data_IF_600931353917
#
_entry.id   IF_600931353917
#
_cell.length_a   1.000
_cell.length_b   1.000
_cell.length_c   1.000
_cell.angle_alpha   90.00
_cell.angle_beta   90.00
_cell.angle_gamma   90.00
#
_symmetry.space_group_name_H-M   'P 1'
#
loop_
_entity.id
_entity.type
_entity.pdbx_description
1 polymer ?
#
# COMPACT_ATOMS: atom_id res chain seq x y z
N UNK A 1 36.36 5.64 0.61
CA UNK A 1 36.97 5.02 1.13
C UNK A 1 36.88 3.83 0.23
N UNK A 2 38.16 3.89 -0.30
CA UNK A 2 38.23 2.29 -1.36
C UNK A 2 37.99 1.38 -0.40
N UNK A 3 36.88 0.71 -0.71
CA UNK A 3 36.76 -0.62 0.21
C UNK A 3 36.95 -1.71 -1.10
N UNK A 4 38.30 -2.23 -0.44
CA UNK A 4 38.83 -3.17 -1.55
C UNK A 4 37.18 -3.89 -2.45
N UNK A 5 37.22 -4.19 -3.62
CA UNK A 5 36.07 -4.74 -4.32
C UNK A 5 36.39 -5.84 -4.70
N UNK A 6 36.38 -7.17 -3.73
CA UNK A 6 37.12 -8.40 -4.13
C UNK A 6 36.22 -9.04 -5.16
N UNK A 7 36.57 -8.73 -6.54
CA UNK A 7 35.44 -8.89 -7.38
C UNK A 7 35.15 -8.41 -8.52
N UNK A 8 35.16 -8.27 -9.62
CA UNK A 8 34.37 -7.37 -10.37
C UNK A 8 32.68 -8.16 -10.53
N UNK A 9 31.68 -7.68 -10.51
CA UNK A 9 30.21 -7.90 -10.34
C UNK A 9 30.03 -8.60 -11.91
N UNK A 10 30.94 -8.24 -12.81
CA UNK A 10 30.44 -8.66 -14.13
C UNK A 10 31.03 -9.95 -14.45
N UNK A 11 31.63 -10.41 -13.20
CA UNK A 11 32.67 -11.42 -14.13
C UNK A 11 31.60 -12.84 -13.31
N UNK A 12 31.91 -13.82 -13.98
CA UNK A 12 31.05 -15.17 -13.93
C UNK A 12 31.87 -15.68 -11.98
N UNK A 13 32.58 -15.71 -12.04
CA UNK A 13 33.26 -16.13 -10.76
C UNK A 13 32.67 -15.40 -9.72
N UNK A 14 32.59 -14.42 -9.65
CA UNK A 14 31.94 -13.40 -8.42
C UNK A 14 30.23 -14.29 -8.33
N UNK A 15 29.62 -14.84 -9.11
CA UNK A 15 28.53 -15.25 -8.72
C UNK A 15 28.50 -16.98 -8.42
N UNK A 16 29.36 -17.58 -9.35
CA UNK A 16 29.71 -18.53 -9.25
C UNK A 16 30.27 -19.12 -7.30
N UNK A 17 29.93 -18.31 -6.61
CA UNK A 17 30.44 -17.92 -5.09
C UNK A 17 29.20 -18.88 -4.08
N UNK A 18 29.75 -19.48 -3.41
CA UNK A 18 28.91 -20.40 -2.87
C UNK A 18 28.02 -19.67 -1.59
N UNK A 19 28.68 -18.15 -1.25
CA UNK A 19 27.40 -17.34 -0.86
C UNK A 19 26.79 -16.99 -1.50
N UNK A 20 27.12 -16.75 -2.51
CA UNK A 20 25.56 -16.18 -3.48
C UNK A 20 24.40 -16.97 -3.50
N UNK A 21 25.01 -18.32 -3.40
CA UNK A 21 23.57 -19.81 -3.39
C UNK A 21 23.18 -19.23 -1.61
N UNK A 22 23.96 -18.90 -0.74
CA UNK A 22 23.10 -18.90 0.48
C UNK A 22 22.42 -17.50 0.53
N UNK A 23 22.65 -16.44 -0.08
CA UNK A 23 21.96 -15.50 -0.47
C UNK A 23 20.91 -15.36 -1.23
N UNK A 24 20.87 -16.56 -2.27
CA UNK A 24 19.77 -16.62 -3.46
C UNK A 24 18.67 -17.39 -2.43
N UNK A 25 19.41 -18.46 -1.49
CA UNK A 25 18.23 -19.12 -0.48
C UNK A 25 17.35 -18.36 -0.09
N UNK A 26 18.06 -17.36 0.92
CA UNK A 26 17.39 -16.20 1.93
C UNK A 26 16.53 -15.68 1.11
N UNK A 27 16.84 -14.57 -0.35
CA UNK A 27 15.84 -13.88 -0.89
C UNK A 27 14.47 -14.89 -1.66
N UNK A 28 14.97 -16.03 -2.03
CA UNK A 28 13.95 -16.68 -2.68
C UNK A 28 13.09 -17.62 -2.08
N UNK A 29 13.17 -18.21 -0.96
CA UNK A 29 12.34 -19.08 0.01
C UNK A 29 11.02 -18.18 0.67
N UNK A 30 11.52 -16.96 1.11
CA UNK A 30 10.57 -15.90 1.32
C UNK A 30 9.32 -15.41 0.30
N UNK A 31 9.87 -15.21 -0.83
CA UNK A 31 9.47 -14.76 -1.63
C UNK A 31 8.48 -15.72 -2.44
N UNK A 32 8.80 -17.19 -2.48
CA UNK A 32 8.33 -18.19 -2.94
C UNK A 32 7.22 -18.19 -1.68
N UNK A 33 7.39 -18.11 -0.69
CA UNK A 33 6.02 -18.73 0.47
C UNK A 33 5.20 -16.97 0.95
N UNK A 34 5.82 -16.01 0.63
CA UNK A 34 5.07 -15.07 0.25
C UNK A 34 4.11 -14.79 -1.03
N UNK A 35 4.57 -15.43 -2.30
CA UNK A 35 3.41 -16.03 -3.48
C UNK A 35 2.49 -16.91 -3.20
N UNK A 36 3.05 -17.75 -2.24
CA UNK A 36 2.11 -19.34 -1.78
C UNK A 36 1.03 -18.55 -1.01
N UNK A 37 1.43 -17.46 0.04
CA UNK A 37 0.40 -16.85 0.72
C UNK A 37 -0.70 -16.01 -0.14
N UNK A 38 0.06 -15.42 -0.65
CA UNK A 38 -1.03 -14.25 -1.34
C UNK A 38 -1.83 -15.38 -2.34
N UNK A 39 -1.61 -16.50 -2.93
CA UNK A 39 -2.45 -16.99 -4.22
C UNK A 39 -2.49 -17.85 -2.73
N UNK A 40 -2.78 -18.60 -2.02
CA UNK A 40 -4.03 -19.18 -1.06
C UNK A 40 -5.23 -18.02 -0.56
N UNK A 41 -4.42 -16.91 -0.32
CA UNK A 41 -5.12 -16.15 0.52
C UNK A 41 -6.63 -15.53 -0.46
N UNK A 42 -5.35 -16.07 -2.26
CA UNK A 42 -7.21 -14.87 -2.99
C UNK A 42 -8.13 -16.22 -3.43
N UNK A 43 -7.50 -17.48 -3.21
CA UNK A 43 -7.89 -18.91 -3.48
C UNK A 43 -9.09 -18.94 -2.64
N UNK A 44 -8.51 -18.42 -1.00
CA UNK A 44 -9.65 -18.81 0.15
C UNK A 44 -10.84 -17.58 0.00
N UNK A 45 -10.58 -16.39 -0.58
CA UNK A 45 -11.62 -15.31 -1.28
C UNK A 45 -12.87 -16.01 -2.16
N UNK A 46 -11.95 -15.88 -3.22
CA UNK A 46 -12.87 -16.39 -4.12
C UNK A 46 -13.72 -17.75 -3.95
N UNK A 47 -12.97 -19.18 -3.21
CA UNK A 47 -13.97 -19.86 -3.11
C UNK A 47 -15.22 -19.85 -1.87
N UNK A 48 -14.97 -18.66 -0.60
CA UNK A 48 -15.48 -18.09 0.01
C UNK A 48 -16.77 -17.50 -0.94
N UNK A 49 -16.69 -16.80 -1.69
CA UNK A 49 -17.63 -15.76 -2.91
C UNK A 49 -18.78 -16.97 -3.43
N UNK A 50 -17.82 -17.94 -3.99
CA UNK A 50 -18.60 -19.36 -4.47
C UNK A 50 -19.67 -19.85 -4.27
N UNK A 51 -19.19 -20.17 -2.56
CA UNK A 51 -20.38 -21.26 -1.97
C UNK A 51 -21.47 -19.93 -0.92
N UNK A 52 -21.41 -19.16 -1.10
CA UNK A 52 -22.62 -18.33 0.00
C UNK A 52 -23.08 -17.53 -0.92
N UNK A 53 -24.42 -18.03 -1.30
CA UNK A 53 -24.99 -17.41 -2.43
C UNK A 53 -25.73 -16.04 -1.71
N UNK A 54 -26.21 -14.99 -2.66
CA UNK A 54 -26.82 -13.93 -2.54
C UNK A 54 -26.73 -13.19 -1.08
N UNK A 55 -26.94 -13.63 -0.11
CA UNK A 55 -27.39 -13.04 1.09
C UNK A 55 -25.56 -12.32 1.95
N UNK A 56 -24.99 -13.31 1.24
CA UNK A 56 -23.74 -12.16 2.21
C UNK A 56 -22.60 -11.38 0.93
N UNK A 57 -23.27 -11.30 -0.24
CA UNK A 57 -22.61 -10.42 -0.92
C UNK A 57 -23.33 -8.84 -0.31
N UNK A 58 -23.88 -8.56 0.42
CA UNK A 58 -23.92 -7.01 1.05
C UNK A 58 -23.16 -6.49 1.86
N UNK A 59 -22.68 -7.99 2.81
CA UNK A 59 -21.73 -8.21 3.77
C UNK A 59 -20.31 -7.78 3.52
N UNK A 60 -20.17 -8.36 2.53
CA UNK A 60 -18.84 -8.59 1.13
C UNK A 60 -18.81 -7.33 0.56
N UNK A 61 -19.51 -6.31 0.15
CA UNK A 61 -19.65 -5.30 -0.64
C UNK A 61 -19.36 -4.33 0.33
N UNK A 62 -20.07 -4.32 1.68
CA UNK A 62 -19.86 -3.49 2.75
C UNK A 62 -18.04 -3.19 3.10
N UNK A 63 -17.72 -4.53 3.09
CA UNK A 63 -16.02 -4.46 3.47
C UNK A 63 -15.35 -3.67 1.97
N UNK A 64 -15.64 -4.18 1.37
CA UNK A 64 -15.26 -3.78 -0.23
C UNK A 64 -15.22 -2.41 -0.84
N UNK A 65 -15.56 -1.57 -0.11
CA UNK A 65 -15.98 -0.19 -0.61
C UNK A 65 -15.65 0.60 1.20
N UNK A 66 -14.65 0.34 1.68
CA UNK A 66 -13.83 0.94 2.69
C UNK A 66 -12.67 2.00 2.33
N UNK A 67 -11.98 1.49 1.12
CA UNK A 67 -10.76 2.26 0.50
C UNK A 67 -11.16 4.32 0.74
N UNK A 68 -12.16 4.63 0.57
CA UNK A 68 -12.87 6.10 0.44
C UNK A 68 -12.84 6.32 1.36
N UNK A 69 -13.55 5.63 2.04
CA UNK A 69 -14.58 6.04 3.61
C UNK A 69 -13.41 6.36 5.25
N UNK A 70 -13.79 7.70 5.46
CA UNK A 70 -12.81 7.55 6.97
C UNK A 70 -13.02 6.61 8.07
N UNK A 71 -12.53 6.84 8.70
CA UNK A 71 -12.98 5.74 9.80
C UNK A 71 -13.88 6.26 10.95
N UNK A 72 -14.32 7.53 11.19
CA UNK A 72 -15.43 8.10 12.10
C UNK A 72 -16.41 8.93 11.04
N UNK A 73 -17.56 8.07 11.08
CA UNK A 73 -18.59 8.71 10.84
C UNK A 73 -18.71 10.60 10.82
N UNK A 74 -18.21 11.21 11.40
CA UNK A 74 -18.38 12.68 12.10
C UNK A 74 -16.77 13.54 10.08
N UNK A 75 -16.42 12.60 10.43
CA UNK A 75 -15.62 12.85 9.13
C UNK A 75 -15.79 12.87 7.79
N UNK A 76 -16.11 13.99 7.26
CA UNK A 76 -16.65 14.30 5.58
C UNK A 76 -15.53 13.48 4.94
N UNK A 77 -16.01 12.11 3.51
CA UNK A 77 -15.28 11.88 3.20
C UNK A 77 -14.27 12.28 1.94
N UNK A 78 -15.07 14.05 1.79
CA UNK A 78 -14.20 15.28 1.11
C UNK A 78 -12.75 15.33 1.91
N UNK A 79 -12.85 15.07 3.32
CA UNK A 79 -11.25 15.86 4.10
C UNK A 79 -10.51 14.40 3.88
N UNK A 80 -10.88 12.98 4.16
CA UNK A 80 -9.58 12.09 3.54
C UNK A 80 -9.11 12.38 1.68
N UNK A 81 -10.37 13.01 1.03
CA UNK A 81 -10.01 13.10 -0.56
C UNK A 81 -8.99 14.24 -0.41
N UNK A 82 -8.92 15.34 0.29
CA UNK A 82 -8.06 16.40 0.02
C UNK A 82 -6.72 16.03 0.97
N UNK A 83 -7.05 15.41 1.67
CA UNK A 83 -5.97 15.01 2.44
C UNK A 83 -4.73 14.29 1.71
N UNK A 84 -5.20 12.81 0.89
CA UNK A 84 -4.49 12.17 -0.06
C UNK A 84 -3.75 13.00 -1.04
N UNK A 85 -4.90 13.86 -1.77
CA UNK A 85 -4.67 15.19 -3.16
C UNK A 85 -3.39 15.85 -2.81
N UNK A 86 -3.11 16.05 -1.56
CA UNK A 86 -2.46 17.13 -0.84
C UNK A 86 -1.14 16.68 -0.29
N UNK A 87 -1.50 15.14 0.05
CA UNK A 87 -0.40 14.31 0.13
C UNK A 87 0.40 13.49 -0.97
N UNK A 88 -0.57 13.32 -2.42
CA UNK A 88 0.06 13.01 -3.74
C UNK A 88 0.70 14.36 -3.83
N UNK A 89 0.57 15.76 -4.30
CA UNK A 89 1.07 16.59 -4.56
C UNK A 89 2.59 17.02 -4.02
N UNK A 90 2.86 16.75 -2.68
CA UNK A 90 4.19 17.24 -1.65
C UNK A 90 4.74 16.04 -2.24
N UNK A 91 4.78 14.92 -2.13
CA UNK A 91 5.30 13.77 -2.62
C UNK A 91 6.21 13.60 -3.74
N UNK A 92 4.25 13.82 -5.14
CA UNK A 92 5.38 14.11 -6.36
C UNK A 92 6.40 15.13 -6.89
N UNK A 93 6.02 16.07 -6.22
CA UNK A 93 6.93 17.44 -6.02
C UNK A 93 8.17 16.97 -5.72
N UNK A 94 8.50 16.56 -4.05
CA UNK A 94 9.57 15.88 -4.27
C UNK A 94 10.13 14.93 -4.91
N UNK A 95 9.58 14.23 -5.16
CA UNK A 95 10.30 12.97 -6.26
C UNK A 95 10.58 13.76 -7.30
N UNK A 96 10.44 14.83 -7.66
CA UNK A 96 10.36 15.43 -9.38
C UNK A 96 11.51 16.27 -8.74
N UNK A 97 11.75 17.09 -7.94
CA UNK A 97 12.85 17.73 -7.54
C UNK A 97 14.23 17.12 -7.41
N UNK A 98 14.11 15.94 -6.65
CA UNK A 98 14.96 14.79 -5.89
C UNK A 98 15.86 14.72 -7.34
N UNK A 99 14.44 14.03 -8.50
CA UNK A 99 15.17 13.28 -9.61
C UNK A 99 15.92 14.34 -10.69
N UNK A 100 15.40 15.82 -10.15
CA UNK A 100 15.83 16.61 -11.33
C UNK A 100 17.46 17.36 -10.92
N UNK A 101 17.65 16.85 -9.15
CA UNK A 101 19.05 17.05 -8.85
C UNK A 101 19.63 16.06 -9.17
N UNK A 102 19.49 14.83 -8.85
CA UNK A 102 20.43 14.25 -8.59
C UNK A 102 19.96 12.52 -9.70
N UNK A 103 19.50 12.98 -10.89
CA UNK A 103 19.17 12.21 -11.94
C UNK A 103 18.63 11.06 -11.79
N UNK A 104 18.44 9.95 -12.49
CA UNK A 104 17.30 8.74 -12.25
C UNK A 104 18.26 7.56 -11.52
N UNK A 105 20.18 7.89 -11.21
CA UNK A 105 20.95 6.87 -10.37
C UNK A 105 20.23 6.47 -9.04
N UNK A 106 19.29 7.79 -8.32
CA UNK A 106 18.47 7.76 -7.51
C UNK A 106 17.85 6.53 -7.54
N UNK A 107 17.35 5.83 -8.37
CA UNK A 107 16.56 4.52 -8.46
C UNK A 107 17.57 3.64 -8.26
N UNK A 108 19.04 3.37 -7.68
CA UNK A 108 19.36 2.26 -7.39
C UNK A 108 19.20 2.31 -6.01
N UNK A 109 18.84 3.29 -5.35
CA UNK A 109 18.47 2.97 -3.87
C UNK A 109 17.23 2.56 -3.61
N UNK A 110 17.01 2.10 -2.49
CA UNK A 110 15.76 1.29 -2.11
C UNK A 110 14.82 2.01 -1.60
N UNK A 111 15.12 3.50 -0.78
CA UNK A 111 14.77 4.22 -0.22
C UNK A 111 14.12 4.98 -1.69
N UNK A 112 14.39 5.25 -2.65
CA UNK A 112 13.68 5.50 -3.73
C UNK A 112 12.65 4.76 -4.17
N UNK A 113 12.73 3.98 -4.28
CA UNK A 113 11.66 2.80 -4.93
C UNK A 113 10.48 3.26 -3.64
N UNK A 114 10.54 2.98 -2.29
CA UNK A 114 9.61 3.37 -1.44
C UNK A 114 9.51 4.60 -1.40
N UNK A 115 9.70 5.70 -1.58
CA UNK A 115 9.30 6.71 -1.52
C UNK A 115 8.12 7.23 -3.32
N UNK A 116 9.05 6.24 -4.36
CA UNK A 116 7.76 6.52 -5.07
C UNK A 116 6.90 5.65 -4.87
N UNK A 117 7.07 4.31 -4.57
CA UNK A 117 5.79 3.45 -3.80
C UNK A 117 4.41 4.65 -3.15
N UNK A 118 4.80 5.04 -2.24
CA UNK A 118 4.48 6.03 -1.42
C UNK A 118 3.63 6.79 -2.16
N UNK A 119 4.47 7.38 -2.98
CA UNK A 119 3.50 8.55 -4.15
C UNK A 119 2.45 7.90 -5.07
N UNK A 120 2.63 6.65 -5.27
CA UNK A 120 1.88 6.02 -6.17
C UNK A 120 0.55 5.52 -5.46
N UNK A 121 0.75 4.88 -4.21
CA UNK A 121 -0.29 5.08 -3.30
C UNK A 121 -1.61 5.91 -2.99
N UNK A 122 -0.51 7.34 -2.71
CA UNK A 122 -1.00 8.58 -2.54
C UNK A 122 -1.85 8.91 -3.63
N UNK A 123 -1.85 8.88 -4.77
CA UNK A 123 -2.03 8.88 -5.87
C UNK A 123 -3.46 7.78 -6.41
N UNK A 124 -2.90 6.72 -6.36
CA UNK A 124 -4.28 6.07 -6.85
C UNK A 124 -5.33 5.59 -5.36
N UNK A 125 -4.80 6.07 -4.45
CA UNK A 125 -6.06 6.73 -3.44
C UNK A 125 -6.92 7.54 -3.34
N UNK A 126 -6.11 8.99 -3.87
CA UNK A 126 -6.74 10.10 -4.67
C UNK A 126 -7.51 9.79 -5.35
N UNK A 127 -7.12 8.53 -6.65
CA UNK A 127 -8.09 8.56 -7.76
C UNK A 127 -9.70 7.61 -6.92
N UNK A 128 -9.31 6.94 -6.02
CA UNK A 128 -10.36 5.67 -5.26
C UNK A 128 -11.34 6.71 -4.68
N UNK A 129 -10.66 7.54 -3.09
CA UNK A 129 -11.46 8.84 -3.23
C UNK A 129 -12.03 9.73 -3.89
N UNK A 130 -11.94 10.39 -4.58
CA UNK A 130 -12.72 10.89 -5.94
C UNK A 130 -13.34 9.88 -6.57
N UNK A 131 -13.26 9.01 -7.04
CA UNK A 131 -15.04 7.81 -7.50
C UNK A 131 -15.51 7.84 -6.41
N UNK A 132 -14.73 7.52 -5.59
CA UNK A 132 -16.21 7.00 -4.16
C UNK A 132 -16.98 8.28 -4.15
N UNK A 133 -16.28 9.76 -3.66
CA UNK A 133 -16.95 10.56 -2.79
C UNK A 133 -17.91 11.18 -3.89
N UNK A 134 -17.46 11.32 -5.90
CA UNK A 134 -18.34 11.39 -6.69
C UNK A 134 -19.81 10.20 -6.66
N UNK A 135 -19.55 9.09 -6.78
CA UNK A 135 -20.60 8.29 -6.68
C UNK A 135 -21.67 8.40 -5.65
N UNK A 136 -20.88 9.23 -4.04
CA UNK A 136 -21.91 8.85 -3.14
C UNK A 136 -22.36 10.82 -3.43
N UNK A 137 -21.91 11.49 -4.00
CA UNK A 137 -22.52 12.75 -3.95
C UNK A 137 -23.82 12.47 -5.54
N UNK A 138 -23.65 11.81 -5.90
CA UNK A 138 -24.53 11.32 -7.18
C UNK A 138 -25.44 10.89 -7.03
N UNK A 139 -25.41 9.51 -5.50
CA UNK A 139 -26.72 8.62 -5.41
C UNK A 139 -27.58 9.77 -3.95
N UNK A 140 -26.94 10.59 -3.11
CA UNK A 140 -27.37 11.73 -2.35
C UNK A 140 -28.48 12.58 -3.51
N UNK A 141 -28.30 13.60 -4.67
CA UNK A 141 -28.16 13.92 -5.35
C UNK A 141 -29.82 13.46 -6.04
N UNK A 142 -29.40 12.27 -6.36
CA UNK A 142 -30.92 10.90 -6.85
C UNK A 142 -32.09 11.03 -6.24
N UNK A 143 -31.52 10.82 -4.30
CA UNK A 143 -32.38 10.52 -3.57
C UNK A 143 -33.34 11.93 -3.14
N UNK A 144 -32.61 13.02 -2.83
CA UNK A 144 -33.10 14.22 -3.00
C UNK A 144 -34.12 14.76 -3.83
N UNK A 145 -33.88 14.30 -5.56
CA UNK A 145 -34.79 14.66 -6.39
C UNK A 145 -36.02 13.92 -6.49
N UNK A 146 -36.08 12.93 -5.37
CA UNK A 146 -36.79 11.83 -5.98
C UNK A 146 -37.81 12.26 -4.19
N UNK A 147 -37.44 12.95 -3.32
CA UNK A 147 -37.78 13.06 -1.97
C UNK A 147 -38.68 14.66 -2.27
N UNK A 148 -38.12 15.63 -3.70
CA UNK A 148 -38.77 16.55 -4.12
C UNK A 148 -40.30 16.41 -4.78
N UNK A 149 -40.20 15.53 -5.43
CA UNK A 149 -41.28 14.91 -6.21
C UNK A 149 -41.96 14.37 -5.34
N UNK A 150 -42.17 13.64 -4.61
CA UNK A 150 -43.02 12.61 -3.52
C UNK A 150 -43.67 13.84 -3.01
N UNK A 151 -43.26 15.11 -2.30
CA UNK A 151 -44.09 16.19 -1.72
C UNK A 151 -45.35 16.96 -2.17
N UNK A 152 -45.09 16.55 -3.39
CA UNK A 152 -46.30 17.28 -4.62
C UNK A 152 -47.40 16.00 -4.80
N UNK A 153 -48.18 15.28 -3.89
CA UNK A 153 -48.97 14.09 -4.57
C UNK A 153 -50.20 13.81 -3.10
N UNK A 154 -50.72 14.38 -3.28
CA UNK A 154 -52.18 14.33 -2.21
C UNK A 154 -52.82 12.88 -2.99
N UNK A 155 -53.26 11.67 -1.91
CA UNK A 155 -53.54 10.44 -2.81
C UNK A 155 -54.99 10.65 -3.54
N UNK A 156 -54.98 9.48 -4.69
CA UNK A 156 -55.85 9.83 -5.53
C UNK A 156 -55.80 8.34 -5.71
N UNK A 157 -56.70 6.78 -5.53
CA UNK A 157 -56.40 5.63 -5.64
C UNK A 157 -57.03 5.34 -6.79
N UNK A 158 -56.73 4.27 -7.87
CA UNK A 158 -57.34 3.86 -8.93
C UNK A 158 -56.52 2.65 -9.51
N UNK A 159 -56.97 1.68 -9.38
CA UNK A 159 -55.74 0.27 -9.85
C UNK A 159 -55.51 0.51 -11.60
N UNK A 160 -54.83 -0.62 -11.59
CA UNK A 160 -54.53 -1.06 -12.72
C UNK A 160 -53.14 -0.32 -13.75
N UNK A 161 -51.76 -0.96 -13.79
CA UNK A 161 -51.33 -1.69 -14.41
C UNK A 161 -50.14 -2.53 -14.48
N UNK A 162 -49.61 -3.67 -14.09
CA UNK A 162 -48.75 -4.03 -13.29
C UNK A 162 -47.14 -4.69 -14.04
N UNK A 163 -47.31 -3.41 -15.10
CA UNK A 163 -45.81 -3.80 -16.10
C UNK A 163 -44.97 -2.67 -16.22
N UNK A 164 -45.28 -1.37 -15.32
CA UNK A 164 -44.63 -0.11 -15.30
C UNK A 164 -43.42 -0.26 -13.68
N UNK A 165 -43.74 -1.10 -12.80
CA UNK A 165 -43.07 -1.13 -11.62
C UNK A 165 -41.45 -2.41 -12.06
N UNK A 166 -42.27 -3.26 -12.81
CA UNK A 166 -40.86 -4.22 -13.01
C UNK A 166 -39.50 -3.53 -13.61
N UNK A 167 -40.23 -2.31 -14.78
CA UNK A 167 -39.09 -2.04 -15.72
C UNK A 167 -38.27 -0.82 -14.84
N UNK A 168 -39.15 -0.18 -13.54
CA UNK A 168 -38.07 0.62 -12.94
C UNK A 168 -37.19 0.13 -12.08
N UNK A 169 -37.62 -1.27 -11.57
CA UNK A 169 -36.94 -2.26 -10.66
C UNK A 169 -35.63 -2.59 -11.65
N UNK A 170 -35.34 -3.04 -12.69
CA UNK A 170 -34.62 -3.02 -13.71
C UNK A 170 -33.13 -2.45 -13.73
N UNK A 171 -34.34 -0.95 -13.52
CA UNK A 171 -33.45 0.03 -13.63
C UNK A 171 -32.40 0.34 -12.49
N UNK A 172 -32.56 0.06 -10.90
CA UNK A 172 -32.29 0.58 -9.67
C UNK A 172 -31.40 -0.80 -9.48
N UNK A 173 -31.60 -2.45 -10.49
CA UNK A 173 -29.69 -3.03 -10.28
C UNK A 173 -29.24 -2.66 -11.48
N UNK A 174 -28.38 -1.97 -11.64
CA UNK A 174 -27.71 -2.32 -12.60
C UNK A 174 -26.55 -3.50 -12.86
N UNK A 175 -27.70 -4.67 -13.93
CA UNK A 175 -27.40 -5.56 -14.22
C UNK A 175 -25.54 -6.40 -13.72
N UNK A 176 -25.72 -7.08 -13.03
CA UNK A 176 -24.68 -8.47 -12.31
C UNK A 176 -24.69 -9.00 -14.25
N UNK A 177 -23.50 -8.46 -14.92
CA UNK A 177 -22.75 -9.77 -15.56
C UNK A 177 -21.40 -9.17 -16.46
N UNK A 178 -21.08 -8.16 -16.07
CA UNK A 178 -19.55 -7.63 -16.35
C UNK A 178 -18.92 -6.23 -16.09
N UNK A 179 -19.30 -6.11 -15.11
CA UNK A 179 -19.43 -4.70 -14.34
C UNK A 179 -18.68 -4.90 -12.92
N UNK A 180 -18.66 -5.88 -12.42
CA UNK A 180 -18.36 -6.23 -10.86
C UNK A 180 -16.59 -6.54 -10.26
N UNK A 181 -16.39 -6.70 -11.72
CA UNK A 181 -14.93 -6.89 -11.35
C UNK A 181 -14.03 -5.91 -11.25
N UNK A 182 -14.27 -4.32 -11.80
CA UNK A 182 -13.19 -3.25 -11.68
C UNK A 182 -13.16 -2.97 -10.60
N UNK A 183 -14.67 -2.43 -9.56
CA UNK A 183 -14.59 -1.76 -8.12
C UNK A 183 -13.55 -2.97 -7.48
N UNK A 184 -13.83 -4.10 -7.06
CA UNK A 184 -13.02 -5.34 -6.55
C UNK A 184 -11.75 -5.61 -6.62
N UNK A 185 -11.53 -5.43 -7.62
CA UNK A 185 -9.95 -5.47 -8.14
C UNK A 185 -9.04 -4.40 -7.91
N UNK A 186 -9.73 -3.00 -8.20
CA UNK A 186 -9.41 -2.00 -7.57
C UNK A 186 -8.72 -1.62 -6.06
N UNK A 187 -10.30 -1.92 -5.25
CA UNK A 187 -9.91 -2.04 -4.02
C UNK A 187 -8.83 -3.48 -3.37
N UNK A 188 -8.81 -4.22 -3.92
CA UNK A 188 -7.73 -5.67 -3.18
C UNK A 188 -6.20 -4.90 -4.04
N UNK A 189 -6.08 -3.86 -4.73
CA UNK A 189 -4.76 -3.44 -5.52
C UNK A 189 -4.50 -2.26 -4.45
N UNK A 190 -5.41 -1.18 -3.87
CA UNK A 190 -4.94 -0.27 -2.91
C UNK A 190 -4.74 -1.28 -1.47
N UNK A 191 -6.00 -2.18 -1.21
CA UNK A 191 -5.01 -2.50 -0.13
C UNK A 191 -3.64 -3.43 0.39
N UNK A 192 -3.50 -4.05 -1.30
CA UNK A 192 -2.33 -4.66 -1.63
C UNK A 192 -0.46 -3.32 -1.55
N UNK A 193 -1.21 -2.44 -1.81
CA UNK A 193 -0.01 -1.30 -1.75
C UNK A 193 -0.07 -0.57 -0.76
N UNK A 194 -1.28 -0.51 0.38
CA UNK A 194 -1.35 0.18 1.87
C UNK A 194 -0.34 -0.58 2.37
N UNK A 195 -0.79 -2.34 2.46
CA UNK A 195 0.33 -3.16 3.12
C UNK A 195 1.62 -3.08 2.82
N UNK A 196 1.66 -3.04 1.19
CA UNK A 196 3.04 -2.58 1.05
C UNK A 196 3.99 -1.57 1.29
N UNK A 197 3.22 -0.66 1.50
CA UNK A 197 4.03 0.87 1.62
C UNK A 197 4.25 0.73 3.61
N UNK A 198 3.16 0.46 4.21
CA UNK A 198 3.26 0.12 5.48
C UNK A 198 4.67 -0.60 5.90
N UNK A 199 5.12 -1.62 5.61
CA UNK A 199 6.05 -2.62 5.47
C UNK A 199 7.68 -1.58 5.19
N UNK A 200 7.30 -0.95 3.74
CA UNK A 200 8.39 -0.37 3.05
C UNK A 200 9.04 0.59 4.07
N UNK A 201 7.91 1.56 4.20
CA UNK A 201 8.27 2.73 4.62
C UNK A 201 9.14 2.37 6.67
N UNK A 202 7.98 1.78 7.36
CA UNK A 202 8.99 1.06 8.73
C UNK A 202 10.60 0.89 8.32
N UNK A 203 10.75 -0.05 7.22
CA UNK A 203 12.10 -0.63 7.61
C UNK A 203 13.09 0.21 6.22
N UNK A 204 12.52 1.71 5.80
CA UNK A 204 13.57 2.19 5.42
C UNK A 204 13.76 3.34 6.20
N UNK A 205 12.46 3.90 7.41
CA UNK A 205 13.02 4.69 7.75
C UNK A 205 13.96 4.30 9.08
N UNK A 206 13.79 2.93 9.94
CA UNK A 206 14.49 2.53 10.88
C UNK A 206 15.46 2.42 10.80
N UNK A 207 16.00 1.62 9.58
CA UNK A 207 17.35 1.51 8.89
C UNK A 207 17.92 3.11 8.65
N UNK A 208 17.24 4.06 8.17
CA UNK A 208 17.53 5.36 8.03
C UNK A 208 18.12 5.80 9.74
N UNK A 209 17.06 5.81 10.17
CA UNK A 209 17.24 6.88 11.47
C UNK A 209 17.94 6.44 12.67
N UNK A 210 18.12 4.92 12.71
CA UNK A 210 18.45 4.10 13.97
C UNK A 210 20.14 3.71 13.20
N UNK A 211 19.76 3.28 12.00
CA UNK A 211 21.57 2.80 11.76
C UNK A 211 22.11 4.05 10.92
N UNK A 212 21.71 4.96 9.65
CA UNK A 212 22.88 5.81 8.63
C UNK A 212 23.14 7.19 9.33
N UNK A 213 21.65 7.73 9.70
CA UNK A 213 21.67 8.81 10.66
C UNK A 213 22.93 9.04 11.81
N UNK A 214 22.90 8.41 12.75
CA UNK A 214 24.30 8.16 13.32
C UNK A 214 25.39 8.03 13.11
N UNK A 215 25.57 7.32 12.03
CA UNK A 215 26.51 7.28 11.14
C UNK A 215 27.15 8.54 10.67
N UNK A 216 26.32 9.17 10.01
CA UNK A 216 26.29 10.40 9.54
C UNK A 216 26.71 11.91 10.45
N UNK A 217 26.31 11.83 11.57
CA UNK A 217 26.41 12.44 12.26
C UNK A 217 27.66 12.29 13.29
N UNK A 218 27.67 11.05 13.49
CA UNK A 218 29.64 10.24 14.22
C UNK A 218 30.69 10.90 13.15
N UNK A 219 30.23 11.32 12.04
CA UNK A 219 31.36 11.22 10.75
C UNK A 219 31.54 12.96 10.16
N UNK A 220 30.31 13.62 10.87
CA UNK A 220 30.74 15.06 10.49
C UNK A 220 29.87 15.06 8.84
N UNK A 221 29.44 14.03 8.51
CA UNK A 221 29.06 14.19 6.70
C UNK A 221 27.75 14.60 6.90
N UNK A 222 28.17 15.84 5.52
CA UNK A 222 26.68 16.97 5.36
C UNK A 222 25.58 16.16 4.73
N UNK A 223 24.49 16.23 5.54
CA UNK A 223 22.90 15.71 5.93
C UNK A 223 22.35 16.43 4.26
N UNK A 224 21.78 15.24 3.36
CA UNK A 224 21.18 15.91 2.58
C UNK A 224 19.76 16.30 2.76
N UNK A 225 19.36 17.28 3.14
CA UNK A 225 17.88 17.70 3.82
C UNK A 225 16.82 17.35 3.30
N UNK A 226 16.80 17.20 1.64
CA UNK A 226 16.12 16.08 0.69
C UNK A 226 15.61 14.71 1.43
N UNK A 227 16.79 14.12 1.64
CA UNK A 227 16.90 12.56 2.36
C UNK A 227 15.82 12.67 3.72
N UNK A 228 16.09 13.57 4.64
CA UNK A 228 15.89 13.75 6.06
C UNK A 228 14.06 14.06 5.72
N UNK A 229 13.99 15.02 4.44
CA UNK A 229 12.54 15.38 4.19
C UNK A 229 11.60 13.88 3.82
N UNK A 230 11.90 13.22 2.69
CA UNK A 230 11.71 12.12 2.33
C UNK A 230 11.24 11.33 3.20
N UNK A 231 12.32 10.75 4.41
CA UNK A 231 12.04 9.76 5.45
C UNK A 231 10.84 10.17 6.30
N UNK A 232 10.74 11.51 7.04
CA UNK A 232 9.84 12.33 7.40
C UNK A 232 8.50 12.65 7.06
N UNK A 233 8.31 12.74 5.91
CA UNK A 233 7.20 12.94 4.88
C UNK A 233 6.81 12.11 5.10
N UNK A 234 7.16 10.65 4.51
CA UNK A 234 6.66 8.92 4.26
C UNK A 234 5.74 8.56 5.63
N UNK A 235 6.61 8.66 6.50
CA UNK A 235 6.14 8.27 8.02
C UNK A 235 4.82 9.39 8.37
N UNK A 236 5.03 10.22 8.34
CA UNK A 236 3.68 11.26 8.45
C UNK A 236 2.65 11.72 7.76
N UNK A 237 2.86 11.27 6.42
CA UNK A 237 1.76 11.39 5.52
C UNK A 237 0.93 9.53 5.56
N UNK A 238 1.69 9.35 5.79
CA UNK A 238 1.43 7.14 5.98
C UNK A 238 0.61 7.40 6.86
N UNK A 239 0.89 7.38 8.61
CA UNK A 239 0.72 7.85 9.31
C UNK A 239 -0.95 8.56 9.70
N UNK A 240 -0.83 9.22 8.67
CA UNK A 240 -1.95 10.54 9.06
C UNK A 240 -3.12 9.82 8.05
N UNK A 241 -2.72 8.97 6.63
CA UNK A 241 -3.55 8.42 6.01
C UNK A 241 -4.15 6.98 6.90
N UNK A 242 -3.45 6.58 7.75
CA UNK A 242 -3.80 5.52 8.56
C UNK A 242 -4.35 5.84 9.54
N UNK A 243 -4.21 7.04 10.16
CA UNK A 243 -5.51 7.78 10.90
C UNK A 243 -6.64 7.84 10.34
N UNK A 244 -6.92 8.36 9.54
CA UNK A 244 -8.29 8.73 9.02
C UNK A 244 -8.93 7.80 8.03
N UNK A 245 -8.34 7.09 7.37
CA UNK A 245 -8.76 5.57 6.67
C UNK A 245 -9.71 4.74 7.29
N UNK A 246 -10.33 3.87 6.84
CA UNK A 246 -10.93 3.01 7.54
C UNK A 246 -10.54 1.66 6.80
N UNK A 247 -9.65 1.38 6.06
CA UNK A 247 -8.61 0.34 5.26
C UNK A 247 -8.15 -0.43 6.72
N UNK A 248 -8.34 -2.01 6.44
CA UNK A 248 -7.75 -2.79 7.71
C UNK A 248 -6.41 -3.34 6.99
N UNK A 249 -5.70 -3.69 8.26
CA UNK A 249 -4.50 -3.85 8.51
C UNK A 249 -4.55 -5.28 8.81
N UNK A 250 -4.01 -6.37 8.00
CA UNK A 250 -3.74 -7.74 7.84
C UNK A 250 -2.48 -8.16 8.13
N UNK A 251 -1.98 -9.20 8.95
CA UNK A 251 -0.45 -9.93 8.65
C UNK A 251 -0.40 -10.64 7.49
N UNK A 252 -1.26 -10.98 7.07
CA UNK A 252 -0.27 -12.05 5.72
C UNK A 252 -0.21 -10.70 4.32
N UNK A 253 -0.17 -9.52 4.63
CA UNK A 253 0.21 -8.16 3.58
C UNK A 253 1.66 -8.15 3.79
N UNK A 254 2.29 -9.04 5.24
CA UNK A 254 3.45 -8.84 4.94
C UNK A 254 4.73 -9.46 3.69
N UNK A 255 3.62 -10.33 2.88
CA UNK A 255 3.78 -11.17 1.89
C UNK A 255 4.26 -10.25 0.51
N UNK A 256 3.15 -9.38 0.26
CA UNK A 256 3.44 -8.10 -0.68
C UNK A 256 4.90 -7.35 -0.21
N UNK A 257 4.76 -6.76 0.53
CA UNK A 257 6.25 -6.26 1.47
C UNK A 257 7.55 -7.36 0.94
N UNK A 258 7.40 -8.31 0.97
CA UNK A 258 8.46 -9.63 1.08
C UNK A 258 8.83 -9.14 -0.59
N UNK A 259 7.74 -9.43 -1.41
CA UNK A 259 7.88 -9.59 -2.58
C UNK A 259 8.60 -8.41 -3.57
N UNK A 260 8.08 -7.18 -2.61
CA UNK A 260 8.58 -5.80 -3.45
C UNK A 260 9.85 -5.98 -2.84
N UNK A 261 10.67 -6.21 -1.58
CA UNK A 261 12.21 -6.00 -1.41
C UNK A 261 13.04 -7.00 -2.26
N UNK A 262 12.30 -8.64 -2.01
CA UNK A 262 12.83 -9.60 -3.17
C UNK A 262 13.02 -8.52 -4.36
N UNK A 263 12.43 -8.52 -4.89
CA UNK A 263 12.15 -7.70 -6.46
C UNK A 263 13.14 -6.76 -6.38
N UNK A 264 13.71 -5.89 -5.74
CA UNK A 264 14.61 -4.48 -5.62
C UNK A 264 16.02 -5.57 -5.70
N UNK A 265 15.91 -6.67 -4.83
CA UNK A 265 16.97 -7.22 -4.80
C UNK A 265 17.44 -8.03 -5.87
N UNK A 266 17.08 -8.55 -6.29
CA UNK A 266 16.79 -8.75 -8.19
C UNK A 266 17.39 -7.83 -8.84
N UNK A 267 16.31 -6.81 -8.70
CA UNK A 267 16.77 -5.52 -10.24
C UNK A 267 18.58 -5.43 -9.37
N UNK A 268 19.11 -5.18 -8.17
CA UNK A 268 20.31 -4.89 -7.94
C UNK A 268 21.38 -5.96 -8.24
N UNK A 269 21.02 -7.59 -8.04
CA UNK A 269 21.52 -8.31 -9.07
C UNK A 269 21.64 -8.45 -10.56
N UNK A 270 20.89 -7.99 -11.14
CA UNK A 270 20.98 -7.97 -12.58
C UNK A 270 21.83 -7.08 -13.24
N UNK A 271 21.73 -5.79 -12.15
CA UNK A 271 22.58 -4.69 -12.54
C UNK A 271 23.76 -4.86 -12.37
N UNK A 272 24.03 -5.43 -11.61
CA UNK A 272 25.65 -5.61 -10.92
C UNK A 272 26.29 -6.65 -11.95
N UNK A 273 25.31 -7.59 -12.20
CA UNK A 273 25.67 -8.71 -13.36
C UNK A 273 25.88 -8.00 -14.57
N UNK A 274 25.10 -6.93 -15.24
CA UNK A 274 25.14 -6.53 -16.48
C UNK A 274 26.50 -5.46 -16.23
N UNK A 275 26.90 -4.62 -15.16
CA UNK A 275 27.64 -3.49 -15.13
C UNK A 275 28.16 -3.12 -14.16
N UNK A 276 29.71 -3.57 -13.94
CA UNK A 276 30.30 -2.99 -13.06
C UNK A 276 30.60 -1.42 -12.48
N UNK A 277 29.47 -1.70 -11.02
CA UNK A 277 29.25 -0.42 -10.51
C UNK A 277 29.17 -1.01 -8.76
N UNK A 278 29.74 0.22 -8.37
CA UNK A 278 29.48 0.15 -6.63
C UNK A 278 28.10 -0.40 -6.20
N UNK A 279 27.89 -0.90 -5.26
CA UNK A 279 27.11 -1.56 -4.77
C UNK A 279 25.84 0.19 -3.89
N UNK A 280 24.78 -0.28 -3.81
CA UNK A 280 24.44 1.22 -3.35
C UNK A 280 24.23 1.04 -1.40
N UNK A 281 24.30 -0.18 -1.24
CA UNK A 281 24.05 -1.09 -0.08
C UNK A 281 25.43 -1.80 0.59
N UNK A 282 26.43 -1.13 0.68
CA UNK A 282 27.21 -2.33 1.68
C UNK A 282 27.22 -4.17 1.93
N UNK A 283 25.71 -4.18 2.52
CA UNK A 283 24.99 -5.20 3.10
C UNK A 283 24.69 -5.97 1.68
N UNK A 284 24.49 -5.77 0.72
CA UNK A 284 24.28 -6.36 -0.45
C UNK A 284 25.19 -7.02 -1.52
N UNK A 285 26.64 -6.29 -1.09
CA UNK A 285 27.33 -6.68 -1.70
C UNK A 285 27.79 -8.63 -1.18
N UNK A 286 27.68 -9.29 -2.64
CA UNK A 286 27.79 -11.15 -2.29
C UNK A 286 29.34 -11.08 -1.81
N UNK A 287 30.14 -10.50 -2.22
CA UNK A 287 32.02 -11.06 -2.38
C UNK A 287 32.11 -10.55 -0.67
N UNK A 288 31.04 -9.79 0.18
CA UNK A 288 31.47 -9.68 1.57
C UNK A 288 31.48 -11.03 2.45
N UNK A 289 32.72 -11.17 3.44
CA UNK A 289 32.29 -12.36 3.98
C UNK A 289 31.06 -13.10 5.03
N UNK A 290 30.52 -11.80 5.44
CA UNK A 290 29.40 -11.61 5.87
C UNK A 290 28.28 -11.36 5.16
N UNK A 291 28.07 -11.80 3.55
CA UNK A 291 26.80 -11.53 2.75
C UNK A 291 25.77 -12.67 3.14
N UNK A 292 25.47 -13.82 3.37
CA UNK A 292 24.34 -14.17 3.30
C UNK A 292 23.77 -14.07 5.10
N UNK A 293 24.98 -13.82 6.18
CA UNK A 293 24.44 -13.09 7.64
C UNK A 293 23.83 -11.96 7.15
N UNK A 294 24.06 -10.95 6.43
CA UNK A 294 23.33 -9.83 6.28
C UNK A 294 21.96 -9.94 5.63
N UNK A 295 21.95 -10.79 4.29
CA UNK A 295 20.52 -11.03 3.42
C UNK A 295 19.68 -11.98 4.37
N UNK A 296 19.60 -12.87 5.78
CA UNK A 296 19.25 -13.14 6.71
C UNK A 296 18.93 -12.15 7.49
N UNK A 297 19.47 -11.18 8.18
CA UNK A 297 19.11 -10.12 8.95
C UNK A 297 18.24 -9.26 8.16
N UNK A 298 18.59 -9.07 7.24
CA UNK A 298 17.40 -8.28 6.36
C UNK A 298 16.35 -8.80 6.38
N UNK A 299 16.18 -10.44 5.88
CA UNK A 299 15.05 -10.94 5.84
C UNK A 299 14.21 -10.98 6.99
N UNK A 300 15.23 -11.23 7.66
CA UNK A 300 14.14 -11.85 9.47
C UNK A 300 14.10 -9.77 9.82
N UNK A 301 13.65 -8.84 9.56
CA UNK A 301 13.48 -7.29 9.97
C UNK A 301 12.55 -7.22 9.40
N UNK A 302 11.80 -8.28 8.35
CA UNK A 302 11.04 -7.72 7.77
C UNK A 302 9.34 -8.01 8.57
N UNK A 303 9.70 -9.02 9.56
CA UNK A 303 9.01 -9.34 10.57
C UNK A 303 8.44 -8.09 11.73
N UNK A 304 9.72 -8.05 12.54
CA UNK A 304 9.33 -6.88 13.43
C UNK A 304 8.79 -5.80 12.49
N UNK A 305 9.15 -5.00 11.43
CA UNK A 305 9.25 -3.90 10.92
C UNK A 305 7.73 -3.62 10.37
N UNK A 306 7.15 -5.22 9.74
CA UNK A 306 5.66 -5.16 9.98
C UNK A 306 4.79 -5.09 11.05
N UNK A 307 5.41 -5.85 12.34
CA UNK A 307 4.59 -6.00 13.20
C UNK A 307 4.62 -4.19 14.30
N UNK A 308 5.65 -3.93 13.66
CA UNK A 308 5.93 -2.21 14.19
C UNK A 308 4.39 -1.78 13.68
N UNK A 309 4.22 -1.67 13.33
CA UNK A 309 3.08 -1.01 11.70
C UNK A 309 1.95 -1.79 12.02
N UNK A 310 1.68 -2.77 12.16
CA UNK A 310 0.46 -3.27 12.73
C UNK A 310 -0.02 -3.33 13.89
N UNK A 311 1.17 -2.89 15.13
CA UNK A 311 0.70 -2.65 16.62
C UNK A 311 0.06 -0.71 17.00
N UNK A 312 1.06 -0.11 15.65
CA UNK A 312 0.33 1.52 15.48
C UNK A 312 -1.16 1.09 15.16
N UNK A 313 -1.18 0.07 14.02
CA UNK A 313 -2.99 -0.20 13.75
C UNK A 313 -3.74 -0.88 14.50
N UNK A 314 -3.37 -1.25 15.45
CA UNK A 314 -4.35 -2.19 16.45
C UNK A 314 -4.53 -0.82 17.85
N UNK A 315 -3.52 0.00 18.02
CA UNK A 315 -3.22 0.88 18.80
C UNK A 315 -4.35 2.58 18.52
N UNK A 316 -4.65 2.36 17.17
CA UNK A 316 -5.37 3.12 16.29
C UNK A 316 -6.90 2.61 16.85
N UNK A 317 -7.14 1.23 16.35
CA UNK A 317 -8.64 0.16 16.78
C UNK A 317 -8.87 0.78 18.14
N UNK A 318 -8.28 0.58 19.21
CA UNK A 318 -8.27 0.45 20.62
C UNK A 318 -8.66 2.28 21.08
N UNK A 319 -7.69 3.22 20.41
CA UNK A 319 -8.08 4.14 20.91
C UNK A 319 -9.20 4.72 20.47
N UNK A 320 -9.57 4.49 19.12
CA UNK A 320 -10.59 5.22 18.56
C UNK A 320 -12.06 4.45 18.65
N UNK A 321 -12.14 3.08 19.09
CA UNK A 321 -13.29 2.85 19.70
C UNK A 321 -13.58 2.82 20.86
N UNK A 322 -12.63 3.44 22.03
CA UNK A 322 -12.81 3.86 23.06
C UNK A 322 -13.52 5.27 22.81
N UNK A 323 -12.44 5.97 22.50
CA UNK A 323 -12.75 7.77 22.03
C UNK A 323 -14.11 8.09 21.46
N UNK A 324 -14.23 7.45 20.32
CA UNK A 324 -15.47 7.76 19.31
C UNK A 324 -16.36 6.86 19.15
N UNK A 325 -16.98 6.03 20.66
CA UNK A 325 -17.94 4.35 20.73
C UNK A 325 -19.12 4.87 19.35
N UNK A 326 -19.79 5.55 18.88
CA UNK A 326 -20.75 5.76 18.32
C UNK A 326 -20.05 6.55 17.03
N UNK A 327 -19.11 6.99 16.85
CA UNK A 327 -18.91 7.10 15.82
C UNK A 327 -17.86 6.77 14.67
N UNK A 328 -17.20 5.62 15.62
CA UNK A 328 -16.20 4.54 14.75
C UNK A 328 -17.02 3.38 14.04
N UNK A 329 -16.26 3.50 13.00
CA UNK A 329 -17.10 2.55 11.60
C UNK A 329 -16.29 1.39 11.23
N UNK A 330 -15.18 1.44 11.95
CA UNK A 330 -14.34 -0.19 11.72
C UNK A 330 -14.90 -1.12 12.89
N UNK A 331 -15.39 -2.18 12.49
CA UNK A 331 -15.10 -3.53 13.25
C UNK A 331 -13.83 -4.01 13.71
N UNK A 332 -13.23 -4.22 14.93
CA UNK A 332 -12.10 -5.20 15.78
C UNK A 332 -12.29 -6.22 15.10
#
# INVERSE_FOLDING_TARGET
MQLLVNGDPTTLSYWLNWRVFLCAIWVLTPMVIASFLIWKYDRSDNLKKSGEGRNQDENSSSLRNQSWKPCLKEVHPLFLMFFRMIAFCLLLVAVSFDVAIHGFELFYYYTQWTFTLVTIYFGFGSLLSMHGCFHHLKINNSRISKDTEQGLYVPIASEADGNGVKLLERFYHPGKSHALLPAGFWDNLFQALFQMTAGAVIITDMVYWCVIFPFIVLRDYEMNFLTVVTHTLNAILLLGDTALNSLEFQWFGISYFIILTGIYVIFQWIVHACVAMWWPYPFLDLSAPHAPLWYLVVAAMHVPCYGIFLLVFKVKHFLFSRWFPHSYQCRP
#
